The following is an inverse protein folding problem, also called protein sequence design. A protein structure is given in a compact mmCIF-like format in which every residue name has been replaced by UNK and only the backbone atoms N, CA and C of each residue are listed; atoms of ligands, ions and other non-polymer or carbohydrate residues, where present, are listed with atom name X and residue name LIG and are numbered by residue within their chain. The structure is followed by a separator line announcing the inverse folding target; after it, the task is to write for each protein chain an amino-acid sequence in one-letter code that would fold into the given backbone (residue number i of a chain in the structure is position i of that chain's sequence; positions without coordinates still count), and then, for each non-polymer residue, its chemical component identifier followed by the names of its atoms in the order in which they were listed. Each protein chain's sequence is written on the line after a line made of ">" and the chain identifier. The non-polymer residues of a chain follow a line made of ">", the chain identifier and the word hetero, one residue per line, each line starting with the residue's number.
data_IF_455237165841
#
_entry.id   IF_455237165841
#
_cell.length_a   1.000
_cell.length_b   1.000
_cell.length_c   1.000
_cell.angle_alpha   90.00
_cell.angle_beta   90.00
_cell.angle_gamma   90.00
#
_symmetry.space_group_name_H-M   'P 1'
#
loop_
_entity.id
_entity.type
_entity.pdbx_description
1 polymer ?
#
# COMPACT_ATOMS: atom_id res chain seq x y z
N UNK A 1 -13.89 39.60 -25.86
CA UNK A 1 -13.75 38.89 -26.85
C UNK A 1 -12.39 38.50 -26.89
N UNK A 2 -12.06 37.34 -26.53
CA UNK A 2 -10.78 36.07 -26.86
C UNK A 2 -11.63 34.93 -26.21
N UNK A 3 -11.91 34.17 -27.61
CA UNK A 3 -11.71 32.96 -27.85
C UNK A 3 -10.34 32.15 -27.18
N UNK A 4 -11.16 30.72 -26.45
CA UNK A 4 -9.53 29.81 -26.22
C UNK A 4 -10.27 28.58 -25.56
N UNK A 5 -10.59 27.84 -26.31
CA UNK A 5 -11.02 26.67 -25.32
C UNK A 5 -9.42 26.12 -25.15
N UNK A 6 -9.07 25.02 -24.46
CA UNK A 6 -8.30 24.18 -24.05
C UNK A 6 -9.24 22.54 -23.70
N UNK A 7 -9.00 21.91 -24.48
CA UNK A 7 -9.59 19.93 -24.55
C UNK A 7 -8.89 20.05 -23.24
N UNK A 8 -9.47 18.56 -22.84
CA UNK A 8 -9.19 18.16 -21.76
C UNK A 8 -8.14 17.07 -21.81
N UNK A 9 -7.11 17.11 -20.62
CA UNK A 9 -6.26 16.02 -20.32
C UNK A 9 -6.63 15.51 -18.80
N UNK A 10 -6.99 14.34 -18.84
CA UNK A 10 -7.36 13.93 -17.41
C UNK A 10 -6.36 12.77 -16.81
N UNK A 11 -5.09 13.68 -16.69
CA UNK A 11 -4.43 13.13 -15.95
C UNK A 11 -4.34 12.16 -14.96
N UNK A 12 -4.36 10.81 -15.30
CA UNK A 12 -3.74 9.34 -14.69
C UNK A 12 -3.01 9.21 -14.82
N UNK A 13 -1.62 9.77 -13.64
CA UNK A 13 -0.70 9.99 -13.15
C UNK A 13 -0.51 8.50 -12.99
N UNK A 14 -0.99 7.56 -13.89
CA UNK A 14 0.52 6.06 -13.18
C UNK A 14 1.61 6.69 -12.80
N UNK A 15 2.12 6.86 -11.92
CA UNK A 15 3.29 6.56 -11.61
C UNK A 15 4.16 5.41 -11.38
N UNK A 16 5.01 5.31 -12.81
CA UNK A 16 5.20 3.83 -12.99
C UNK A 16 7.11 4.38 -12.57
N UNK A 17 7.36 3.69 -11.53
CA UNK A 17 8.54 4.00 -11.10
C UNK A 17 9.51 3.75 -12.13
N UNK A 18 10.34 4.83 -12.89
CA UNK A 18 11.08 4.40 -14.08
C UNK A 18 12.52 3.85 -13.45
N UNK A 19 12.89 2.26 -13.29
CA UNK A 19 13.67 1.67 -13.62
C UNK A 19 14.63 1.18 -14.84
N UNK A 20 14.35 2.47 -15.39
CA UNK A 20 15.62 2.12 -16.65
C UNK A 20 17.18 2.67 -15.95
N UNK A 21 17.55 2.67 -16.35
CA UNK A 21 19.31 2.78 -16.38
C UNK A 21 19.43 4.07 -17.07
N UNK A 22 18.80 5.48 -17.50
CA UNK A 22 19.03 6.36 -17.76
C UNK A 22 19.29 7.18 -16.81
N UNK A 23 20.60 7.32 -16.27
CA UNK A 23 20.55 8.27 -15.14
C UNK A 23 21.15 9.54 -15.87
N UNK A 24 20.39 10.82 -15.65
CA UNK A 24 21.28 11.94 -16.17
C UNK A 24 22.05 12.67 -15.02
N UNK A 25 23.33 13.10 -16.21
CA UNK A 25 24.36 13.35 -14.95
C UNK A 25 24.02 14.29 -13.89
N UNK A 26 24.49 14.25 -12.45
CA UNK A 26 23.80 14.71 -11.58
C UNK A 26 22.43 14.97 -10.92
N UNK A 27 21.85 13.34 -11.57
CA UNK A 27 20.49 13.37 -10.39
C UNK A 27 21.39 11.55 -9.81
N UNK A 28 20.59 11.77 -8.49
CA UNK A 28 20.79 10.26 -7.79
C UNK A 28 19.69 9.66 -7.83
N UNK A 29 19.62 8.21 -8.87
CA UNK A 29 18.67 7.33 -8.59
C UNK A 29 19.49 6.17 -7.80
N UNK A 30 18.35 5.49 -6.27
CA UNK A 30 19.00 4.68 -5.96
C UNK A 30 18.32 3.31 -6.91
N UNK A 31 18.82 2.71 -7.70
CA UNK A 31 18.28 1.33 -8.58
C UNK A 31 18.40 0.12 -7.23
N UNK A 32 17.93 -0.50 -6.78
CA UNK A 32 17.86 -1.89 -6.52
C UNK A 32 19.10 -2.36 -7.36
N UNK A 33 20.14 -2.91 -6.08
CA UNK A 33 21.35 -3.69 -6.61
C UNK A 33 20.58 -5.04 -7.93
N UNK A 34 20.65 -5.55 -8.90
CA UNK A 34 20.51 -6.12 -9.80
C UNK A 34 19.04 -7.38 -9.96
N UNK A 35 19.63 -7.83 -8.64
CA UNK A 35 18.77 -9.16 -8.41
C UNK A 35 17.35 -8.98 -7.15
N UNK A 36 17.33 -7.69 -6.83
CA UNK A 36 15.71 -7.63 -6.15
C UNK A 36 14.93 -6.82 -6.61
N UNK A 37 13.98 -7.77 -7.01
CA UNK A 37 12.52 -7.11 -7.48
C UNK A 37 11.56 -6.90 -6.46
N UNK A 38 11.41 -5.68 -6.13
CA UNK A 38 10.32 -5.15 -4.54
C UNK A 38 9.37 -5.68 -5.55
N UNK A 39 8.20 -6.60 -4.93
CA UNK A 39 6.63 -6.02 -5.22
C UNK A 39 5.65 -5.45 -4.49
N UNK A 40 4.76 -4.81 -5.10
CA UNK A 40 3.75 -4.16 -4.56
C UNK A 40 2.11 -4.72 -4.72
N UNK A 41 1.42 -4.82 -4.22
CA UNK A 41 -0.33 -5.04 -4.61
C UNK A 41 -0.76 -4.05 -4.80
N UNK A 42 -1.21 -4.08 -6.09
CA UNK A 42 -1.98 -2.92 -6.50
C UNK A 42 -3.46 -3.26 -6.68
N UNK A 43 -4.60 -2.26 -6.18
CA UNK A 43 -5.81 -2.43 -6.49
C UNK A 43 -6.86 -1.42 -7.59
N UNK A 44 -7.89 -1.92 -8.13
CA UNK A 44 -8.46 -0.86 -9.08
C UNK A 44 -9.51 -0.25 -8.66
N UNK A 45 -9.29 0.72 -8.73
CA UNK A 45 -10.34 2.23 -7.92
C UNK A 45 -11.81 1.72 -8.48
N UNK A 46 -12.20 1.39 -9.74
CA UNK A 46 -12.94 0.77 -10.63
C UNK A 46 -13.94 -0.20 -9.91
N UNK A 47 -12.96 -0.84 -9.37
CA UNK A 47 -13.60 -2.56 -8.56
C UNK A 47 -13.65 -2.42 -7.32
N UNK A 48 -12.84 -1.53 -6.85
CA UNK A 48 -12.55 -1.15 -4.95
C UNK A 48 -12.26 -0.01 -4.81
N UNK A 49 -13.35 1.51 -4.99
CA UNK A 49 -13.21 2.69 -4.27
C UNK A 49 -12.09 3.20 -3.31
N UNK A 50 -11.40 4.02 -3.73
CA UNK A 50 -10.39 4.18 -2.18
C UNK A 50 -11.28 4.17 -1.06
N UNK A 51 -12.23 5.24 -1.03
CA UNK A 51 -12.45 5.09 0.37
C UNK A 51 -13.25 3.72 0.87
N UNK A 52 -13.61 2.93 0.24
CA UNK A 52 -13.86 1.56 0.36
C UNK A 52 -12.80 0.97 0.84
N UNK A 53 -11.50 1.10 0.34
CA UNK A 53 -9.92 0.20 0.69
C UNK A 53 -10.12 0.73 1.75
N UNK A 54 -9.90 2.15 2.00
CA UNK A 54 -9.34 2.67 3.38
C UNK A 54 -10.55 2.14 4.31
N UNK A 55 -11.70 1.70 4.01
CA UNK A 55 -12.41 0.74 5.47
C UNK A 55 -12.25 -0.64 5.17
N UNK A 56 -11.70 -1.08 4.58
CA UNK A 56 -11.80 -2.57 4.20
C UNK A 56 -10.51 -2.87 4.97
N UNK A 57 -9.23 -1.88 4.79
CA UNK A 57 -8.26 -2.47 5.73
C UNK A 57 -7.94 -1.92 7.29
N UNK A 58 -9.35 -1.01 7.29
CA UNK A 58 -9.14 -0.67 9.31
C UNK A 58 -9.94 -1.67 9.84
N UNK A 59 -10.88 -2.41 8.82
CA UNK A 59 -11.83 -3.22 9.04
C UNK A 59 -10.73 -4.54 9.10
N UNK A 60 -10.02 -4.62 8.76
CA UNK A 60 -9.06 -5.98 8.52
C UNK A 60 -7.72 -6.07 9.77
N UNK A 61 -7.68 -4.63 9.91
CA UNK A 61 -6.69 -4.24 11.25
C UNK A 61 -7.64 -4.42 13.04
N UNK A 62 -8.75 -4.08 12.62
CA UNK A 62 -9.67 -4.26 13.93
C UNK A 62 -9.94 -5.77 13.96
N UNK A 63 -10.00 -6.96 13.22
CA UNK A 63 -10.01 -8.15 13.30
C UNK A 63 -8.75 -8.89 13.75
N UNK A 64 -7.81 -8.49 13.21
CA UNK A 64 -6.82 -8.85 13.44
C UNK A 64 -5.85 -8.38 14.59
N UNK A 65 -6.37 -7.16 15.47
CA UNK A 65 -5.73 -7.07 16.63
C UNK A 65 -7.16 -8.21 17.89
N UNK A 66 -7.96 -8.27 17.30
CA UNK A 66 -9.24 -9.25 17.91
C UNK A 66 -8.77 -10.46 18.27
N UNK A 67 -8.38 -10.98 17.02
CA UNK A 67 -7.92 -12.49 16.33
C UNK A 67 -6.44 -12.98 17.08
N UNK A 68 -5.63 -11.98 17.88
CA UNK A 68 -4.15 -11.88 17.83
C UNK A 68 -3.31 -11.96 17.15
N UNK A 69 -3.62 -11.82 15.57
CA UNK A 69 -2.86 -12.13 14.46
C UNK A 69 -1.63 -10.66 14.53
N UNK A 70 -0.98 -10.34 15.34
CA UNK A 70 0.27 -9.45 15.35
C UNK A 70 1.93 -10.26 16.14
N UNK A 71 2.28 -9.52 15.45
CA UNK A 71 4.10 -9.89 15.65
C UNK A 71 4.84 -8.96 15.40
N UNK A 72 5.65 -8.71 17.27
CA UNK A 72 5.96 -7.10 17.57
C UNK A 72 7.28 -7.38 16.57
N UNK A 73 8.09 -5.95 16.81
CA UNK A 73 9.47 -5.85 15.32
C UNK A 73 9.90 -4.81 16.99
N UNK A 74 10.62 -5.71 17.64
CA UNK A 74 11.27 -4.43 18.60
C UNK A 74 12.28 -3.53 18.63
N UNK A 75 13.04 -3.46 17.56
CA UNK A 75 14.09 -2.81 16.69
C UNK A 75 12.84 -1.45 16.27
N UNK A 76 12.21 -1.70 15.57
CA UNK A 76 10.90 -0.37 15.56
C UNK A 76 9.60 -0.20 16.05
N UNK A 77 10.20 -0.56 17.76
CA UNK A 77 8.81 -0.74 18.35
C UNK A 77 7.48 -0.49 18.36
N UNK A 78 6.90 -1.61 17.02
CA UNK A 78 5.98 -1.30 16.07
C UNK A 78 5.45 -3.37 16.75
N UNK A 79 4.10 -3.24 16.32
CA UNK A 79 3.67 -4.72 16.01
C UNK A 79 3.18 -4.41 14.68
N UNK A 80 3.72 -5.62 14.01
CA UNK A 80 2.59 -5.76 11.98
C UNK A 80 1.55 -6.99 12.85
N UNK A 81 0.65 -6.60 12.42
CA UNK A 81 -0.80 -6.98 12.13
C UNK A 81 -1.03 -7.45 11.00
N UNK A 82 -1.43 -9.19 10.57
CA UNK A 82 -2.05 -9.91 9.28
C UNK A 82 -3.30 -9.77 9.95
N UNK A 83 -4.39 -8.86 8.88
CA UNK A 83 -5.22 -8.76 8.58
C UNK A 83 -6.36 -9.20 7.92
N UNK A 84 -7.70 -9.68 7.80
CA UNK A 84 -8.48 -10.28 6.77
C UNK A 84 -9.87 -9.67 6.77
N UNK A 85 -10.44 -9.43 5.78
CA UNK A 85 -11.79 -9.17 5.20
C UNK A 85 -12.77 -9.65 4.25
N UNK A 86 -13.93 -10.11 4.41
CA UNK A 86 -14.58 -10.66 3.79
C UNK A 86 -15.09 -9.84 2.53
N UNK A 87 -15.21 -9.54 1.48
CA UNK A 87 -15.35 -8.31 0.56
C UNK A 87 -15.98 -8.80 -0.70
N UNK A 88 -17.35 -8.88 -0.87
CA UNK A 88 -17.84 -9.77 -2.36
C UNK A 88 -17.54 -11.45 -2.06
N UNK A 89 -17.75 -12.15 -0.85
CA UNK A 89 -17.75 -13.55 -1.14
C UNK A 89 -16.22 -14.05 -1.49
N UNK A 90 -14.94 -13.11 -1.15
CA UNK A 90 -13.90 -13.34 -1.37
C UNK A 90 -12.98 -12.69 0.00
N UNK A 91 -12.06 -13.44 0.46
CA UNK A 91 -11.33 -12.69 1.48
C UNK A 91 -9.89 -11.82 1.11
N UNK A 92 -9.99 -10.68 1.24
CA UNK A 92 -8.91 -10.12 1.03
C UNK A 92 -7.55 -10.09 2.03
N UNK A 93 -6.81 -9.80 2.04
CA UNK A 93 -5.38 -9.74 2.89
C UNK A 93 -4.83 -8.49 2.99
N UNK A 94 -4.75 -8.46 4.40
CA UNK A 94 -4.04 -6.28 4.53
C UNK A 94 -2.83 -6.91 5.81
N UNK A 95 -1.73 -5.77 5.46
CA UNK A 95 -0.29 -5.91 6.29
C UNK A 95 -0.60 -4.39 7.24
N UNK A 96 -0.63 -4.32 8.56
CA UNK A 96 -0.64 -2.93 8.80
C UNK A 96 0.42 -2.98 10.23
N UNK A 97 0.89 -1.51 10.37
CA UNK A 97 1.71 -1.62 11.70
C UNK A 97 1.24 -0.57 12.67
N UNK A 98 1.46 -0.83 13.60
CA UNK A 98 0.65 -1.08 15.13
C UNK A 98 2.34 0.07 15.38
N UNK A 99 2.19 1.35 15.68
CA UNK A 99 3.00 1.88 17.11
C UNK A 99 2.93 1.94 18.38
N UNK A 100 3.84 0.91 19.33
CA UNK A 100 3.93 0.59 20.28
C UNK A 100 3.61 1.90 21.27
N UNK A 101 4.27 2.79 21.27
CA UNK A 101 3.93 4.38 21.99
C UNK A 101 2.56 4.71 22.30
N UNK A 102 2.32 4.91 20.74
CA UNK A 102 0.66 5.35 20.74
C UNK A 102 -0.62 4.82 20.45
N UNK A 103 -0.33 3.83 20.34
CA UNK A 103 -1.34 2.45 20.17
C UNK A 103 -2.03 2.26 19.46
N UNK A 104 -1.70 3.02 18.32
CA UNK A 104 -2.30 3.10 16.93
C UNK A 104 -2.16 2.83 15.89
N UNK A 105 -2.71 2.17 15.04
CA UNK A 105 -2.70 1.59 13.46
C UNK A 105 -1.91 2.63 12.47
N UNK A 106 -0.53 2.96 12.30
CA UNK A 106 0.03 4.08 11.46
C UNK A 106 0.01 3.83 9.77
N UNK A 107 -0.25 2.64 9.44
CA UNK A 107 -0.70 2.35 8.13
C UNK A 107 -0.99 0.50 7.86
N UNK A 108 -2.24 0.75 6.91
CA UNK A 108 -2.78 -0.86 6.47
C UNK A 108 -2.07 -0.38 4.65
N UNK A 109 -2.11 -1.62 4.42
CA UNK A 109 -1.79 -2.25 3.00
C UNK A 109 -2.57 -3.68 2.50
N UNK A 110 -2.91 -3.53 1.68
CA UNK A 110 -3.14 -5.01 0.72
C UNK A 110 -2.43 -6.14 0.44
N UNK A 111 -2.13 -7.13 0.72
CA UNK A 111 -1.56 -7.88 -0.23
C UNK A 111 -1.65 -9.34 -0.49
N UNK A 112 -1.15 -9.78 -1.70
CA UNK A 112 -1.92 -11.51 -1.91
C UNK A 112 -1.79 -12.39 -0.94
N UNK A 113 -0.64 -12.34 0.06
CA UNK A 113 -0.04 -13.38 0.79
C UNK A 113 0.39 -12.45 1.76
N UNK A 114 0.27 -12.88 3.14
CA UNK A 114 0.64 -12.23 4.22
C UNK A 114 2.34 -12.79 4.06
N UNK A 115 3.76 -12.02 4.17
CA UNK A 115 4.74 -11.35 4.53
C UNK A 115 5.27 -13.05 4.98
N UNK A 116 5.77 -14.23 4.74
CA UNK A 116 6.14 -15.42 5.62
C UNK A 116 7.97 -14.95 5.96
N UNK A 117 7.95 -13.98 7.48
CA UNK A 117 9.09 -14.02 7.66
C UNK A 117 10.16 -15.23 7.67
#
# INVERSE_FOLDING_TARGET
>A
MITGGFVGDKLSLKVKKDYTRKTIPGEFKHVPGRNRIFKKTVYDPNVIPDNEMIKLSKDAMNEAVKSGRGKVIDIQNKIKYEGQVSYKGKILKFEGFKNMDTGEIENAYPVLEWSTK
#
